data_IF_700630914707
#
_entry.id   IF_700630914707
#
_cell.length_a   1.000
_cell.length_b   1.000
_cell.length_c   1.000
_cell.angle_alpha   90.00
_cell.angle_beta   90.00
_cell.angle_gamma   90.00
#
_symmetry.space_group_name_H-M   'P 1'
#
loop_
_entity.id
_entity.type
_entity.pdbx_description
1 polymer ?
#
# COMPACT_ATOMS: atom_id res chain seq x y z
N UNK A 1 39.51 41.39 14.68
CA UNK A 1 40.46 40.25 13.72
C UNK A 1 40.20 38.95 15.43
N UNK A 2 39.00 38.22 14.79
CA UNK A 2 38.10 36.98 14.19
C UNK A 2 39.60 36.19 14.56
N UNK A 3 39.45 35.05 15.22
CA UNK A 3 39.41 33.66 14.94
C UNK A 3 38.00 32.71 15.81
N UNK A 4 37.58 32.09 14.67
CA UNK A 4 36.34 31.21 14.63
C UNK A 4 36.55 29.99 15.83
N UNK A 5 35.73 29.44 16.70
CA UNK A 5 35.73 28.23 17.22
C UNK A 5 35.03 27.20 16.52
N UNK A 6 35.58 25.97 15.99
CA UNK A 6 34.80 25.16 15.13
C UNK A 6 34.24 24.05 15.91
N UNK A 7 32.97 24.09 16.56
CA UNK A 7 31.42 23.63 17.35
C UNK A 7 31.89 22.46 16.60
N UNK A 8 31.96 21.31 17.13
CA UNK A 8 31.13 19.37 16.66
C UNK A 8 29.96 20.21 15.74
N UNK A 9 29.63 18.89 14.72
CA UNK A 9 28.66 18.82 13.77
C UNK A 9 27.86 18.39 14.75
N UNK A 10 26.88 18.80 15.43
CA UNK A 10 26.19 17.85 15.73
C UNK A 10 25.51 16.76 14.68
N UNK A 11 25.65 15.40 14.54
CA UNK A 11 25.21 14.90 13.14
C UNK A 11 23.22 15.04 13.19
N UNK A 12 23.31 15.71 12.09
CA UNK A 12 21.53 15.87 12.73
C UNK A 12 21.39 13.94 12.06
N UNK A 13 20.51 13.60 13.27
CA UNK A 13 20.13 12.21 13.31
C UNK A 13 18.84 12.84 12.06
N UNK A 14 19.36 12.34 10.85
CA UNK A 14 18.21 11.82 9.65
C UNK A 14 17.24 11.26 10.20
N UNK A 15 16.25 11.52 10.63
CA UNK A 15 14.79 10.43 11.22
C UNK A 15 14.45 10.01 9.99
N UNK A 16 14.88 8.90 9.46
CA UNK A 16 14.32 8.85 7.92
C UNK A 16 12.65 8.76 7.73
N UNK A 17 12.19 9.37 6.52
CA UNK A 17 10.56 9.43 6.72
C UNK A 17 9.82 7.98 6.85
N UNK A 18 10.03 7.50 7.44
CA UNK A 18 9.42 5.85 7.61
C UNK A 18 7.85 6.11 8.07
N UNK A 19 7.52 7.46 8.39
CA UNK A 19 6.00 7.73 9.08
C UNK A 19 5.19 8.16 7.67
N UNK A 20 6.12 8.32 6.80
CA UNK A 20 5.06 8.58 5.48
C UNK A 20 4.40 7.95 4.27
N UNK A 21 5.37 6.98 4.87
CA UNK A 21 4.19 5.80 3.89
C UNK A 21 2.86 5.13 4.42
N UNK A 22 2.56 4.87 3.37
CA UNK A 22 0.72 4.25 4.04
C UNK A 22 0.61 3.66 4.10
N UNK A 23 0.09 2.89 5.58
CA UNK A 23 0.39 1.40 6.31
C UNK A 23 -0.77 0.61 5.27
N UNK A 24 -0.24 -0.48 5.12
CA UNK A 24 -0.79 -1.61 3.93
C UNK A 24 -0.99 -3.19 5.03
N UNK A 25 -1.96 -3.46 5.15
CA UNK A 25 -2.24 -4.97 5.88
C UNK A 25 -2.57 -5.24 4.43
N UNK A 26 -2.69 -7.02 4.23
CA UNK A 26 -2.75 -8.01 4.06
C UNK A 26 -3.67 -9.05 4.60
N UNK A 27 -5.43 -9.08 4.67
CA UNK A 27 -5.73 -9.73 5.70
C UNK A 27 -6.50 -11.09 4.85
N UNK A 28 -7.13 -12.03 5.59
CA UNK A 28 -8.11 -13.08 5.01
C UNK A 28 -9.22 -13.45 5.79
N UNK A 29 -9.67 -12.01 6.26
CA UNK A 29 -10.73 -12.19 7.33
C UNK A 29 -11.09 -10.63 7.42
N UNK A 30 -12.39 -10.05 6.92
CA UNK A 30 -11.98 -8.64 7.15
C UNK A 30 -13.17 -8.27 8.62
N UNK A 31 -13.55 -9.14 9.21
CA UNK A 31 -14.24 -9.04 10.20
C UNK A 31 -13.18 -8.80 11.68
N UNK A 32 -12.23 -9.50 11.38
CA UNK A 32 -10.69 -8.85 12.59
C UNK A 32 -10.53 -7.71 12.39
N UNK A 33 -11.27 -7.19 11.82
CA UNK A 33 -10.75 -5.57 11.67
C UNK A 33 -11.87 -4.95 12.44
N UNK A 34 -11.32 -3.67 13.42
CA UNK A 34 -12.11 -3.09 14.16
C UNK A 34 -12.99 -1.87 12.89
N UNK A 35 -14.73 -1.81 13.43
CA UNK A 35 -14.96 -1.38 12.66
C UNK A 35 -15.25 0.50 12.28
N UNK A 36 -14.17 1.18 13.27
CA UNK A 36 -13.88 2.35 13.25
C UNK A 36 -12.57 2.41 12.16
N UNK A 37 -11.32 1.23 12.26
CA UNK A 37 -10.63 1.47 11.70
C UNK A 37 -10.82 1.57 9.79
N UNK A 38 -12.02 0.65 9.80
CA UNK A 38 -13.04 0.01 8.41
C UNK A 38 -13.07 1.36 7.95
N UNK A 39 -13.93 2.05 8.71
CA UNK A 39 -14.40 3.69 8.31
C UNK A 39 -13.41 4.59 7.32
N UNK A 40 -11.93 3.86 8.16
CA UNK A 40 -10.69 4.79 7.49
C UNK A 40 -9.95 5.01 6.82
N UNK A 41 -9.95 3.49 6.40
CA UNK A 41 -9.68 2.66 5.26
C UNK A 41 -9.80 2.70 4.51
N UNK A 42 -9.04 2.11 3.10
CA UNK A 42 -9.57 1.64 1.88
C UNK A 42 -9.22 0.09 1.65
N UNK A 43 -10.25 -0.70 1.34
CA UNK A 43 -10.30 -2.04 0.87
C UNK A 43 -10.09 -2.00 -0.48
N UNK A 44 -8.83 -3.26 -0.73
CA UNK A 44 -8.93 -3.42 -2.23
C UNK A 44 -9.29 -5.39 -2.26
N UNK A 45 -10.26 -5.19 -3.36
CA UNK A 45 -11.04 -6.77 -3.07
C UNK A 45 -12.35 -6.46 -2.69
N UNK A 46 -13.14 -7.41 -2.40
CA UNK A 46 -14.60 -7.57 -2.71
C UNK A 46 -15.09 -7.59 -0.76
N UNK A 47 -15.71 -6.51 -0.41
CA UNK A 47 -16.09 -6.22 0.51
C UNK A 47 -16.96 -7.26 0.93
N UNK A 48 -16.88 -7.83 2.56
CA UNK A 48 -18.10 -8.49 3.09
C UNK A 48 -19.76 -7.42 3.19
N UNK A 49 -20.47 -8.13 3.08
CA UNK A 49 -22.03 -7.68 3.19
C UNK A 49 -21.93 -6.15 4.20
N UNK A 50 -21.28 -6.65 5.26
CA UNK A 50 -21.29 -5.61 6.27
C UNK A 50 -19.69 -5.14 6.88
N UNK A 51 -19.59 -4.87 5.59
CA UNK A 51 -17.79 -4.31 5.71
C UNK A 51 -17.39 -2.97 6.15
N UNK A 52 -18.78 -1.74 5.88
CA UNK A 52 -18.44 -0.60 6.55
C UNK A 52 -17.08 0.06 5.97
N UNK A 53 -16.41 -0.32 4.64
CA UNK A 53 -15.37 0.30 4.68
C UNK A 53 -15.50 2.08 3.83
N UNK A 54 -14.71 2.97 4.17
CA UNK A 54 -14.84 4.37 4.10
C UNK A 54 -14.59 4.52 2.17
N UNK A 55 -13.50 3.13 2.03
CA UNK A 55 -13.75 3.18 0.31
C UNK A 55 -12.91 2.36 -0.05
N UNK A 56 -13.48 1.47 -1.41
CA UNK A 56 -13.45 0.07 -1.86
C UNK A 56 -12.75 0.19 -3.53
N UNK A 57 -11.62 -0.41 -3.50
CA UNK A 57 -11.08 -0.85 -5.23
C UNK A 57 -11.40 -1.82 -5.23
N UNK A 58 -11.99 -2.60 -6.71
CA UNK A 58 -11.79 -4.07 -7.18
C UNK A 58 -10.62 -3.89 -7.91
N UNK A 59 -10.26 -5.95 -7.40
CA UNK A 59 -8.92 -6.26 -7.99
C UNK A 59 -9.66 -6.99 -9.29
N UNK A 60 -9.62 -6.30 -10.71
CA UNK A 60 -9.67 -6.43 -12.07
C UNK A 60 -9.47 -8.16 -12.51
N UNK A 61 -10.90 -8.67 -12.80
CA UNK A 61 -10.43 -10.21 -13.10
C UNK A 61 -9.32 -10.74 -13.73
N UNK A 62 -8.36 -11.41 -13.90
CA UNK A 62 -7.28 -11.40 -15.02
C UNK A 62 -7.98 -11.47 -16.56
N UNK A 63 -7.55 -10.70 -17.64
CA UNK A 63 -7.82 -11.05 -18.62
C UNK A 63 -6.82 -11.48 -19.63
N UNK A 64 -6.81 -12.19 -20.76
CA UNK A 64 -5.77 -11.66 -21.59
C UNK A 64 -5.24 -10.78 -22.32
N UNK A 65 -5.94 -9.93 -22.17
CA UNK A 65 -5.46 -8.75 -22.70
C UNK A 65 -4.51 -7.54 -21.70
N UNK A 66 -5.02 -8.03 -20.15
CA UNK A 66 -3.77 -7.01 -19.72
C UNK A 66 -2.26 -7.45 -19.10
N UNK A 67 -1.93 -8.21 -20.18
CA UNK A 67 -0.56 -8.31 -20.29
C UNK A 67 -0.19 -8.09 -21.66
N UNK A 68 -1.04 -7.22 -22.85
CA UNK A 68 -0.25 -6.90 -24.10
C UNK A 68 0.19 -5.53 -23.82
N UNK A 69 1.70 -5.55 -23.47
CA UNK A 69 2.33 -4.48 -23.97
C UNK A 69 3.65 -5.23 -24.55
N UNK A 70 4.43 -4.52 -25.55
CA UNK A 70 5.38 -5.03 -25.76
C UNK A 70 6.82 -5.51 -25.08
N UNK A 71 7.32 -6.51 -25.64
CA UNK A 71 8.67 -7.16 -24.65
C UNK A 71 9.51 -6.13 -24.09
N UNK A 72 9.77 -5.89 -22.67
CA UNK A 72 10.62 -5.10 -22.18
C UNK A 72 10.02 -4.29 -21.00
N UNK A 73 8.44 -3.96 -21.09
CA UNK A 73 8.07 -2.90 -20.31
C UNK A 73 7.77 -3.53 -18.68
N UNK A 74 8.55 -3.32 -18.16
CA UNK A 74 8.15 -3.88 -16.72
C UNK A 74 7.15 -3.72 -15.60
N UNK A 75 6.71 -2.90 -16.15
CA UNK A 75 5.34 -2.70 -15.37
C UNK A 75 4.10 -3.07 -15.71
N UNK A 76 3.29 -3.85 -16.64
CA UNK A 76 2.71 -4.70 -17.17
C UNK A 76 2.57 -6.00 -16.85
N UNK A 77 3.58 -6.67 -16.02
CA UNK A 77 3.95 -8.04 -15.45
C UNK A 77 3.64 -8.57 -13.98
N UNK A 78 3.28 -7.02 -13.40
CA UNK A 78 3.19 -6.81 -11.68
C UNK A 78 2.15 -7.31 -11.62
N UNK A 79 2.05 -7.98 -10.28
CA UNK A 79 0.65 -8.79 -9.51
C UNK A 79 -0.74 -7.39 -9.68
N UNK A 80 -1.76 -8.34 -10.14
CA UNK A 80 -2.74 -7.16 -9.99
C UNK A 80 -3.05 -6.37 -8.99
N UNK A 81 -2.64 -7.12 -7.60
CA UNK A 81 -3.30 -5.81 -6.53
C UNK A 81 -1.92 -4.62 -6.37
N UNK A 82 -0.77 -5.47 -6.61
CA UNK A 82 0.37 -4.28 -6.95
C UNK A 82 0.51 -3.39 -8.13
N UNK A 83 -0.88 -3.42 -8.76
CA UNK A 83 -1.26 -2.59 -10.14
C UNK A 83 -2.20 -1.77 -9.79
N UNK A 84 -3.30 -2.08 -9.04
CA UNK A 84 -4.54 -1.38 -8.32
C UNK A 84 -3.48 -0.61 -7.06
N UNK A 85 -2.64 -0.92 -6.29
CA UNK A 85 -1.88 0.17 -5.22
C UNK A 85 -1.51 1.14 -6.42
N UNK A 86 -1.04 1.25 -6.83
CA UNK A 86 -0.09 2.03 -7.78
C UNK A 86 -1.26 2.98 -7.96
N UNK A 87 -2.24 2.59 -9.05
CA UNK A 87 -3.48 3.06 -9.29
C UNK A 87 -4.15 4.37 -7.86
N UNK A 88 -4.71 3.61 -6.84
CA UNK A 88 -5.19 4.12 -5.28
C UNK A 88 -4.35 5.05 -5.48
N UNK A 89 -2.83 5.08 -5.25
CA UNK A 89 -1.99 6.05 -4.97
C UNK A 89 -1.59 7.23 -5.46
N UNK A 90 -2.29 7.13 -6.57
CA UNK A 90 -2.22 8.08 -7.84
C UNK A 90 -3.38 8.54 -7.72
N UNK A 91 -4.60 8.32 -7.11
CA UNK A 91 -6.05 9.17 -7.39
C UNK A 91 -5.59 9.67 -6.03
N UNK A 92 -5.17 9.26 -4.93
CA UNK A 92 -5.11 10.00 -3.74
C UNK A 92 -4.38 11.36 -3.53
N UNK A 93 -3.59 11.36 -4.94
CA UNK A 93 -2.52 12.11 -5.09
C UNK A 93 -2.94 13.68 -5.78
N UNK A 94 -3.84 12.51 -7.04
CA UNK A 94 -5.15 13.65 -7.52
C UNK A 94 -5.64 14.10 -6.72
N UNK A 95 -6.31 13.76 -5.39
CA UNK A 95 -7.88 13.77 -5.06
C UNK A 95 -8.94 13.30 -5.89
N UNK A 96 -8.52 12.44 -6.26
CA UNK A 96 -9.79 11.56 -7.05
C UNK A 96 -10.34 10.62 -6.13
N UNK A 97 -9.96 10.12 -5.06
CA UNK A 97 -10.45 9.50 -3.92
C UNK A 97 -10.63 10.27 -2.37
N UNK A 98 -11.57 9.49 -1.74
CA UNK A 98 -11.89 10.27 -0.31
C UNK A 98 -10.36 9.96 0.18
N UNK A 99 -10.24 10.43 1.19
CA UNK A 99 -9.04 10.39 2.12
C UNK A 99 -9.19 9.33 2.99
N UNK A 100 -8.00 8.45 3.02
CA UNK A 100 -7.97 7.16 3.49
C UNK A 100 -6.32 7.06 4.91
N UNK A 101 -7.13 6.71 5.50
CA UNK A 101 -5.14 6.46 6.35
C UNK A 101 -4.54 5.11 6.38
N UNK A 102 -5.41 3.95 5.60
CA UNK A 102 -4.57 3.10 5.52
C UNK A 102 -5.18 2.00 4.57
N UNK A 103 -4.87 1.16 4.00
CA UNK A 103 -5.13 0.07 2.72
C UNK A 103 -4.87 -1.53 3.24
N UNK A 104 -6.35 -1.96 3.11
CA UNK A 104 -6.46 -3.50 3.88
C UNK A 104 -6.80 -4.35 2.13
N UNK A 105 -6.03 -5.24 2.14
CA UNK A 105 -6.02 -6.08 0.53
C UNK A 105 -6.66 -7.42 1.12
N UNK A 106 -7.94 -7.83 1.15
CA UNK A 106 -8.50 -8.60 1.21
C UNK A 106 -8.63 -9.91 0.33
N UNK A 107 -7.90 -11.06 0.15
CA UNK A 107 -7.39 -12.35 -0.24
C UNK A 107 -7.27 -13.51 0.48
N UNK A 108 -7.99 -14.85 -0.18
CA UNK A 108 -7.97 -15.68 0.34
C UNK A 108 -7.05 -16.41 1.28
N UNK A 109 -6.88 -16.84 2.16
CA UNK A 109 -6.27 -17.13 3.21
C UNK A 109 -4.81 -18.11 2.82
N UNK A 110 -5.04 -18.86 1.31
CA UNK A 110 -3.92 -19.93 0.49
C UNK A 110 -3.31 -19.08 0.24
N UNK A 111 -3.68 -17.52 -0.31
CA UNK A 111 -3.03 -16.42 -1.38
C UNK A 111 -2.30 -15.51 -0.31
N UNK A 112 -2.55 -15.50 1.17
CA UNK A 112 -2.24 -14.38 1.69
C UNK A 112 -0.38 -14.25 1.72
N UNK A 113 0.24 -15.45 2.13
CA UNK A 113 1.56 -15.74 2.01
C UNK A 113 2.23 -15.49 0.39
N UNK A 114 1.89 -16.00 -0.89
CA UNK A 114 2.25 -15.37 -1.71
C UNK A 114 2.66 -14.01 -2.55
N UNK A 115 0.84 -13.50 -2.31
CA UNK A 115 0.17 -11.90 -2.07
C UNK A 115 1.49 -10.97 -1.77
N UNK A 116 1.69 -11.43 0.01
CA UNK A 116 2.40 -10.64 1.10
C UNK A 116 3.64 -10.49 0.19
N UNK A 117 4.27 -11.69 0.27
CA UNK A 117 5.87 -11.94 -0.41
C UNK A 117 6.31 -10.69 -1.95
N UNK A 118 4.92 -11.24 -2.80
CA UNK A 118 5.05 -10.36 -3.90
C UNK A 118 5.00 -8.44 -3.45
N UNK A 119 3.86 -8.69 -3.14
CA UNK A 119 4.16 -7.00 -2.18
C UNK A 119 5.09 -6.55 -1.64
N UNK A 120 5.95 -7.56 -0.87
CA UNK A 120 6.89 -6.96 -0.78
C UNK A 120 8.38 -6.93 -1.10
N UNK A 121 8.38 -7.52 -2.31
CA UNK A 121 9.43 -7.51 -2.97
C UNK A 121 8.85 -6.34 -4.44
N UNK A 122 7.60 -6.19 -4.61
CA UNK A 122 7.55 -4.96 -5.32
C UNK A 122 7.99 -3.66 -5.50
N UNK A 123 8.56 -2.80 -5.59
CA UNK A 123 9.59 -1.36 -5.70
C UNK A 123 8.79 -0.49 -5.49
N UNK A 124 7.72 -0.46 -6.13
CA UNK A 124 6.56 0.55 -6.22
C UNK A 124 6.02 0.35 -5.43
N UNK A 125 5.52 -0.69 -4.61
CA UNK A 125 4.90 -0.64 -3.40
C UNK A 125 5.46 -0.15 -2.12
N UNK A 126 6.82 -0.68 -2.06
CA UNK A 126 7.84 -0.43 -0.95
C UNK A 126 7.97 1.03 -1.10
N UNK A 127 8.07 2.08 -2.28
CA UNK A 127 8.37 3.15 -2.08
C UNK A 127 6.64 4.31 -1.62
N UNK A 128 5.91 3.70 -1.43
CA UNK A 128 4.80 4.46 -1.21
C UNK A 128 3.85 3.50 -0.13
N UNK A 129 3.99 2.95 0.01
CA UNK A 129 3.22 1.44 1.13
C UNK A 129 4.54 1.21 2.06
N UNK A 130 4.01 0.77 3.28
CA UNK A 130 4.41 -0.01 4.36
C UNK A 130 3.66 -1.28 5.07
N UNK A 131 4.05 -2.01 4.47
CA UNK A 131 3.53 -3.09 4.69
C UNK A 131 3.44 -3.73 6.51
N UNK A 132 2.61 -3.89 7.06
CA UNK A 132 2.48 -3.79 8.94
C UNK A 132 2.38 -5.77 8.91
N UNK A 133 3.07 -5.89 9.99
CA UNK A 133 2.80 -7.35 10.45
C UNK A 133 1.67 -7.61 11.23
N UNK A 134 1.01 -9.06 10.77
CA UNK A 134 -0.06 -9.14 11.33
C UNK A 134 -0.27 -8.78 13.21
N UNK A 135 -1.44 -8.57 13.52
CA UNK A 135 -1.40 -8.14 14.75
C UNK A 135 -0.74 -6.94 15.75
N UNK A 136 -1.68 -5.66 15.36
CA UNK A 136 -1.43 -5.02 16.62
C UNK A 136 -3.13 -3.63 16.62
#
# INVERSE_FOLDING_TARGET
MLFAAVGPATGNGMTSSRNSLIPLTVLSDQALWPEERRRQALLIGVPDPEGGWGDVADIPAPSPFMNRHAAGCLCCTRDPVAMVLAEVFQDRVLGKRPLFREVAVSVASKDRVAVRQQLENDVLVRARYRLVPEGV
#
